data_IF_644676421918
#
_entry.id   IF_644676421918
#
_cell.length_a   1.000
_cell.length_b   1.000
_cell.length_c   1.000
_cell.angle_alpha   90.00
_cell.angle_beta   90.00
_cell.angle_gamma   90.00
#
_symmetry.space_group_name_H-M   'P 1'
#
loop_
_entity.id
_entity.type
_entity.pdbx_description
1 polymer ?
#
# COMPACT_ATOMS: atom_id res chain seq x y z
N UNK A 1 -39.39 -32.07 -8.70
CA UNK A 1 -38.56 -32.92 -9.54
C UNK A 1 -37.96 -31.65 -10.63
N UNK A 2 -38.64 -31.04 -11.45
CA UNK A 2 -37.50 -30.57 -12.24
C UNK A 2 -37.46 -29.04 -12.13
N UNK A 3 -37.52 -28.56 -10.63
CA UNK A 3 -37.00 -27.67 -10.50
C UNK A 3 -35.60 -27.33 -9.69
N UNK A 4 -35.46 -28.98 -8.98
CA UNK A 4 -33.99 -29.46 -8.66
C UNK A 4 -33.28 -29.53 -9.64
N UNK A 5 -33.29 -30.60 -11.07
CA UNK A 5 -32.67 -30.88 -11.56
C UNK A 5 -32.18 -29.69 -12.64
N UNK A 6 -32.70 -28.50 -12.73
CA UNK A 6 -32.26 -26.96 -13.32
C UNK A 6 -31.25 -26.73 -12.35
N UNK A 7 -31.46 -26.52 -10.91
CA UNK A 7 -30.64 -26.09 -9.52
C UNK A 7 -29.13 -26.91 -9.72
N UNK A 8 -29.25 -28.12 -9.82
CA UNK A 8 -28.22 -29.15 -9.97
C UNK A 8 -27.16 -29.27 -10.85
N UNK A 9 -28.04 -28.55 -12.85
CA UNK A 9 -27.48 -28.28 -13.79
C UNK A 9 -26.76 -27.45 -14.07
N UNK A 10 -27.23 -26.00 -13.37
CA UNK A 10 -26.85 -24.58 -13.70
C UNK A 10 -25.52 -24.82 -11.86
N UNK A 11 -25.96 -25.60 -11.00
CA UNK A 11 -24.24 -25.69 -9.94
C UNK A 11 -23.05 -26.43 -10.59
N UNK A 12 -23.67 -27.78 -11.53
CA UNK A 12 -22.75 -28.64 -12.45
C UNK A 12 -21.92 -27.45 -13.24
N UNK A 13 -22.40 -26.69 -14.44
CA UNK A 13 -22.29 -25.89 -15.37
C UNK A 13 -21.34 -24.76 -14.68
N UNK A 14 -21.64 -24.49 -12.84
CA UNK A 14 -20.73 -23.56 -12.27
C UNK A 14 -19.87 -23.95 -11.73
N UNK A 15 -19.67 -25.06 -11.79
CA UNK A 15 -18.38 -26.14 -11.34
C UNK A 15 -17.45 -26.43 -12.22
N UNK A 16 -18.14 -26.16 -13.37
CA UNK A 16 -17.40 -25.93 -14.53
C UNK A 16 -16.06 -25.30 -14.69
N UNK A 17 -16.25 -24.14 -14.46
CA UNK A 17 -15.47 -23.04 -14.76
C UNK A 17 -14.19 -22.65 -13.38
N UNK A 18 -14.67 -22.54 -12.22
CA UNK A 18 -13.37 -23.19 -11.80
C UNK A 18 -12.49 -24.42 -11.68
N UNK A 19 -13.37 -25.56 -11.96
CA UNK A 19 -12.43 -26.90 -12.09
C UNK A 19 -11.83 -26.50 -13.27
N UNK A 20 -11.40 -25.96 -14.51
CA UNK A 20 -10.41 -25.76 -15.86
C UNK A 20 -9.76 -24.53 -15.52
N UNK A 21 -9.82 -23.54 -14.49
CA UNK A 21 -9.21 -22.50 -14.33
C UNK A 21 -8.03 -22.56 -13.97
N UNK A 22 -6.15 -22.83 -14.52
CA UNK A 22 -5.13 -22.22 -13.81
C UNK A 22 -5.19 -20.98 -13.05
N UNK A 23 -4.22 -21.17 -12.30
CA UNK A 23 -3.99 -20.29 -10.80
C UNK A 23 -3.14 -18.87 -12.17
N UNK A 24 -2.54 -19.17 -12.32
CA UNK A 24 -2.13 -17.89 -13.55
C UNK A 24 -3.14 -17.32 -14.04
N UNK A 25 -3.36 -17.88 -15.40
CA UNK A 25 -4.74 -17.29 -15.45
C UNK A 25 -5.96 -16.58 -15.02
N UNK A 26 -5.80 -17.45 -13.79
CA UNK A 26 -6.88 -16.14 -12.57
C UNK A 26 -6.02 -15.03 -12.31
N UNK A 27 -4.99 -15.07 -12.19
CA UNK A 27 -4.21 -13.94 -11.63
C UNK A 27 -4.07 -12.74 -12.75
N UNK A 28 -3.57 -13.25 -14.05
CA UNK A 28 -3.81 -12.66 -14.93
C UNK A 28 -5.43 -11.79 -15.41
N UNK A 29 -6.42 -12.32 -15.53
CA UNK A 29 -7.32 -12.19 -14.83
C UNK A 29 -8.23 -10.91 -13.86
N UNK A 30 -7.59 -11.41 -12.30
CA UNK A 30 -7.40 -10.50 -11.61
C UNK A 30 -6.89 -9.24 -12.07
N UNK A 31 -5.57 -9.45 -12.37
CA UNK A 31 -4.94 -7.89 -12.38
C UNK A 31 -5.21 -7.18 -13.47
N UNK A 32 -6.21 -7.40 -14.69
CA UNK A 32 -6.25 -6.82 -15.80
C UNK A 32 -8.12 -6.05 -15.35
N UNK A 33 -9.23 -7.42 -14.87
CA UNK A 33 -10.36 -6.97 -14.39
C UNK A 33 -10.69 -6.18 -13.08
N UNK A 34 -10.14 -7.03 -12.12
CA UNK A 34 -10.17 -6.17 -10.80
C UNK A 34 -9.42 -5.49 -10.14
N UNK A 35 -7.86 -5.38 -10.54
CA UNK A 35 -7.13 -4.52 -9.66
C UNK A 35 -6.78 -3.20 -9.91
N UNK A 36 -7.51 -2.08 -9.00
CA UNK A 36 -7.17 -1.08 -8.99
C UNK A 36 -6.25 -0.03 -8.11
N UNK A 37 -5.33 -0.72 -7.69
CA UNK A 37 -4.40 -0.48 -6.76
C UNK A 37 -3.39 0.67 -7.47
N UNK A 38 -2.57 1.46 -6.62
CA UNK A 38 -1.78 2.21 -7.56
C UNK A 38 -0.37 1.43 -7.78
N UNK A 39 0.30 0.36 -7.27
CA UNK A 39 0.72 -0.26 -6.97
C UNK A 39 1.27 -1.43 -8.22
N UNK A 40 0.58 -1.30 -9.34
CA UNK A 40 0.66 -2.78 -9.93
C UNK A 40 2.26 -3.44 -10.29
N UNK A 41 3.04 -2.83 -10.19
CA UNK A 41 4.54 -3.21 -10.58
C UNK A 41 4.59 -4.39 -9.13
N UNK A 42 4.52 -3.80 -8.07
CA UNK A 42 4.53 -4.38 -6.80
C UNK A 42 3.80 -5.69 -6.51
N UNK A 43 2.94 -5.33 -6.67
CA UNK A 43 1.20 -6.03 -6.52
C UNK A 43 1.81 -7.80 -7.74
N UNK A 44 1.95 -7.44 -8.81
CA UNK A 44 2.75 -8.11 -10.28
C UNK A 44 3.82 -8.53 -9.80
N UNK A 45 4.74 -8.27 -8.99
CA UNK A 45 5.97 -8.96 -8.83
C UNK A 45 5.48 -10.54 -7.09
N UNK A 46 4.93 -9.89 -6.92
CA UNK A 46 4.16 -10.72 -5.15
C UNK A 46 3.52 -11.72 -5.88
N UNK A 47 2.61 -11.61 -6.99
CA UNK A 47 1.37 -12.82 -7.72
C UNK A 47 2.36 -13.38 -8.23
N UNK A 48 3.69 -12.98 -9.35
CA UNK A 48 4.31 -13.69 -9.94
C UNK A 48 5.38 -15.16 -9.40
N UNK A 49 5.64 -14.49 -8.41
CA UNK A 49 6.46 -15.29 -6.97
C UNK A 49 5.35 -16.43 -6.93
N UNK A 50 4.01 -16.00 -6.65
CA UNK A 50 2.70 -17.56 -6.27
C UNK A 50 2.13 -17.99 -7.97
N UNK A 51 2.70 -17.45 -9.17
CA UNK A 51 2.58 -18.17 -10.40
C UNK A 51 3.87 -19.48 -10.77
N UNK A 52 4.50 -18.73 -10.33
CA UNK A 52 5.73 -19.83 -10.38
C UNK A 52 5.75 -20.99 -9.69
N UNK A 53 5.66 -20.95 -8.30
CA UNK A 53 4.86 -22.09 -7.52
C UNK A 53 3.65 -22.70 -7.95
N UNK A 54 2.64 -22.33 -8.58
CA UNK A 54 1.34 -22.47 -7.80
C UNK A 54 0.38 -22.33 -9.82
N UNK A 55 1.04 -21.44 -10.67
CA UNK A 55 0.43 -21.67 -11.72
C UNK A 55 0.26 -22.45 -12.71
N UNK A 56 0.38 -23.69 -12.81
CA UNK A 56 0.09 -24.61 -13.09
C UNK A 56 -0.85 -25.70 -12.63
N UNK A 57 -1.41 -25.29 -11.69
CA UNK A 57 -2.52 -26.27 -10.99
C UNK A 57 -3.77 -24.94 -11.00
N UNK A 58 -5.02 -26.17 -10.98
CA UNK A 58 -6.09 -25.90 -11.17
C UNK A 58 -6.76 -25.24 -9.85
N UNK A 59 -7.06 -23.94 -9.72
CA UNK A 59 -7.55 -23.41 -8.76
C UNK A 59 -8.42 -24.08 -7.31
N UNK A 60 -9.07 -24.95 -7.68
CA UNK A 60 -9.78 -26.32 -6.60
C UNK A 60 -9.14 -27.10 -6.32
N UNK A 61 -7.67 -26.93 -6.89
CA UNK A 61 -6.65 -28.13 -6.69
C UNK A 61 -6.00 -27.00 -5.52
N UNK A 62 -5.92 -26.22 -5.01
CA UNK A 62 -4.51 -25.06 -4.25
C UNK A 62 -5.58 -25.66 -2.85
N UNK A 63 -5.03 -25.88 -2.10
CA UNK A 63 -4.73 -25.73 -0.69
C UNK A 63 -4.34 -24.77 0.11
N UNK A 64 -4.55 -25.17 1.62
CA UNK A 64 -4.01 -24.32 2.50
C UNK A 64 -2.59 -24.63 2.70
N UNK A 65 -2.30 -26.04 2.55
CA UNK A 65 -1.16 -26.67 2.37
C UNK A 65 -0.38 -26.16 1.86
N UNK A 66 -0.21 -26.19 0.38
CA UNK A 66 0.53 -25.74 -0.83
C UNK A 66 0.87 -24.05 -0.72
N UNK A 67 -0.30 -23.51 -0.17
CA UNK A 67 -0.13 -21.89 0.13
C UNK A 67 1.12 -21.74 1.22
N UNK A 68 0.51 -22.44 2.32
CA UNK A 68 1.62 -22.43 3.53
C UNK A 68 3.26 -22.55 3.36
N UNK A 69 3.02 -24.35 2.54
CA UNK A 69 4.74 -24.49 1.56
C UNK A 69 5.13 -23.42 1.55
N UNK A 70 4.30 -23.00 0.07
CA UNK A 70 4.81 -21.26 -0.44
C UNK A 70 5.49 -20.35 0.11
N UNK A 71 4.90 -20.13 1.63
CA UNK A 71 4.97 -19.20 2.13
C UNK A 71 6.70 -19.26 2.62
N UNK A 72 6.92 -20.57 3.08
CA UNK A 72 8.12 -21.12 4.05
C UNK A 72 9.34 -21.04 2.84
N UNK A 73 9.19 -20.72 1.79
CA UNK A 73 10.29 -20.86 0.33
C UNK A 73 10.25 -19.66 0.57
N UNK A 74 9.80 -18.66 0.85
CA UNK A 74 9.80 -17.10 0.96
C UNK A 74 11.51 -16.99 1.24
N UNK A 75 12.11 -16.13 0.91
CA UNK A 75 13.61 -15.88 1.94
C UNK A 75 13.50 -15.52 3.16
N UNK A 76 14.58 -16.20 3.55
CA UNK A 76 14.73 -16.22 5.31
C UNK A 76 14.97 -14.87 5.92
N UNK A 77 15.62 -13.68 4.84
CA UNK A 77 15.78 -12.49 5.44
C UNK A 77 14.55 -12.10 5.49
N UNK A 78 13.41 -12.43 4.94
CA UNK A 78 11.53 -11.48 4.67
C UNK A 78 11.63 -11.14 6.34
N UNK A 79 11.19 -10.22 6.18
CA UNK A 79 10.39 -9.62 7.63
C UNK A 79 8.82 -10.41 7.53
N UNK A 80 8.83 -10.76 8.79
CA UNK A 80 6.94 -10.92 9.02
C UNK A 80 6.22 -9.91 8.53
N UNK A 81 5.98 -9.45 8.80
CA UNK A 81 5.41 -8.06 7.75
C UNK A 81 5.22 -8.51 6.20
N UNK A 82 6.90 -8.43 5.58
CA UNK A 82 6.98 -8.79 4.22
C UNK A 82 6.49 -10.37 3.83
N UNK A 83 6.98 -11.22 4.30
CA UNK A 83 5.77 -12.53 4.39
C UNK A 83 4.25 -12.66 4.51
N UNK A 84 3.77 -12.12 4.96
CA UNK A 84 2.22 -11.41 5.42
C UNK A 84 1.79 -10.97 4.25
N UNK A 85 2.61 -9.62 3.93
CA UNK A 85 2.44 -8.97 2.57
C UNK A 85 2.33 -9.71 1.24
N UNK A 86 3.22 -11.09 1.01
CA UNK A 86 2.64 -11.82 -0.37
C UNK A 86 1.74 -12.88 0.22
N UNK A 87 1.35 -13.23 1.44
CA UNK A 87 -0.23 -13.91 1.76
C UNK A 87 -1.54 -13.14 1.26
N UNK A 88 -1.41 -11.89 1.97
CA UNK A 88 -2.16 -11.04 1.51
C UNK A 88 -2.58 -10.60 -0.13
N UNK A 89 -1.26 -10.98 -0.86
CA UNK A 89 -1.08 -11.06 -2.54
C UNK A 89 -2.12 -11.70 -2.73
N UNK A 90 -1.72 -12.83 -2.31
CA UNK A 90 -2.94 -14.59 -2.81
C UNK A 90 -4.16 -14.47 -2.67
N UNK A 91 -4.04 -13.67 -1.00
CA UNK A 91 -5.66 -14.06 -0.58
C UNK A 91 -6.57 -12.93 -1.08
N UNK A 92 -6.05 -11.91 -2.20
CA UNK A 92 -7.28 -10.93 -2.75
C UNK A 92 -7.51 -11.95 -4.42
N UNK A 93 -6.44 -12.49 -4.65
CA UNK A 93 -6.48 -13.71 -6.13
C UNK A 93 -7.86 -14.54 -5.56
N UNK A 94 -7.48 -15.29 -4.76
CA UNK A 94 -8.53 -16.18 -4.44
C UNK A 94 -9.94 -15.91 -3.95
N UNK A 95 -9.96 -13.94 -3.30
CA UNK A 95 -11.41 -13.94 -2.94
C UNK A 95 -12.16 -13.20 -4.39
N UNK A 96 -11.29 -12.67 -5.11
CA UNK A 96 -11.95 -12.67 -6.66
C UNK A 96 -12.35 -13.77 -7.08
N UNK A 97 -11.76 -14.75 -7.35
CA UNK A 97 -12.60 -16.74 -7.65
C UNK A 97 -13.81 -16.79 -7.01
N UNK A 98 -13.69 -16.48 -5.64
CA UNK A 98 -15.03 -16.65 -5.39
C UNK A 98 -15.99 -16.30 -4.98
N UNK A 99 -15.87 -14.92 -6.16
CA UNK A 99 -16.86 -14.01 -6.23
C UNK A 99 -17.20 -14.37 -8.13
N UNK A 100 -15.79 -14.54 -8.50
CA UNK A 100 -16.72 -14.48 -9.73
C UNK A 100 -16.29 -15.81 -10.87
N UNK A 101 -15.92 -16.93 -10.26
CA UNK A 101 -15.99 -18.28 -10.63
C UNK A 101 -16.54 -19.08 -9.25
N UNK A 102 -17.58 -18.51 -8.66
CA UNK A 102 -17.95 -19.27 -7.24
C UNK A 102 -17.19 -20.13 -6.53
N UNK A 103 -15.78 -20.10 -6.09
CA UNK A 103 -14.83 -21.20 -5.67
C UNK A 103 -15.59 -21.53 -4.28
N UNK A 104 -15.53 -22.55 -3.45
CA UNK A 104 -16.34 -22.31 -2.58
C UNK A 104 -15.51 -21.49 -1.21
N UNK A 105 -14.53 -21.40 -0.78
CA UNK A 105 -13.61 -20.52 -0.53
C UNK A 105 -12.19 -20.17 -0.64
N UNK A 106 -12.04 -19.58 0.35
CA UNK A 106 -10.70 -18.59 0.20
C UNK A 106 -9.70 -19.81 0.73
N UNK A 107 -8.60 -20.90 0.28
CA UNK A 107 -7.99 -21.30 1.40
C UNK A 107 -6.63 -20.44 1.88
N UNK A 108 -6.49 -19.70 1.57
CA UNK A 108 -5.35 -18.37 2.30
C UNK A 108 -6.06 -17.97 3.56
N UNK A 109 -7.23 -18.14 3.67
CA UNK A 109 -7.92 -17.88 5.38
C UNK A 109 -7.56 -18.33 6.50
N UNK A 110 -7.54 -19.91 6.14
CA UNK A 110 -6.64 -20.80 7.22
C UNK A 110 -5.62 -20.04 7.86
N UNK A 111 -4.83 -19.73 6.92
CA UNK A 111 -3.43 -19.53 7.83
C UNK A 111 -3.27 -18.33 8.48
N UNK A 112 -3.35 -18.48 9.54
CA UNK A 112 -3.06 -17.05 10.33
C UNK A 112 -1.83 -16.10 9.59
N UNK A 113 -2.15 -14.75 10.50
CA UNK A 113 -0.74 -14.16 9.88
C UNK A 113 0.49 -14.25 11.31
N UNK A 114 1.47 -13.93 10.52
CA UNK A 114 2.40 -13.63 11.37
C UNK A 114 2.55 -12.53 12.02
N UNK A 115 3.02 -12.46 13.40
CA UNK A 115 3.38 -11.66 14.47
C UNK A 115 4.10 -10.63 14.11
N UNK A 116 3.52 -9.02 14.00
CA UNK A 116 4.19 -8.07 13.52
C UNK A 116 4.75 -6.51 14.37
N UNK A 117 6.04 -7.21 14.18
CA UNK A 117 6.77 -6.08 15.52
C UNK A 117 7.11 -4.78 15.29
N UNK A 118 5.82 -3.69 14.57
CA UNK A 118 6.67 -2.62 13.78
C UNK A 118 6.43 -1.44 14.29
N UNK A 119 6.13 -1.54 15.98
CA UNK A 119 6.02 -0.37 16.53
C UNK A 119 7.19 0.27 16.92
N UNK A 120 7.66 1.65 16.24
CA UNK A 120 8.50 2.43 16.56
C UNK A 120 8.57 3.28 17.47
N UNK A 121 8.96 3.26 18.62
CA UNK A 121 8.84 3.66 19.81
C UNK A 121 9.84 4.82 20.22
N UNK A 122 10.53 4.38 19.16
CA UNK A 122 12.02 5.70 19.46
C UNK A 122 11.57 6.76 19.03
N UNK A 123 11.39 7.73 19.56
CA UNK A 123 11.83 9.36 19.37
C UNK A 123 13.33 10.15 19.47
N UNK A 124 13.24 10.93 18.90
CA UNK A 124 14.37 11.75 18.70
C UNK A 124 14.61 12.66 19.88
N UNK A 125 15.91 12.33 20.85
CA UNK A 125 16.14 13.08 21.83
C UNK A 125 16.67 14.72 21.32
N UNK A 126 16.87 15.60 22.28
CA UNK A 126 16.60 17.06 22.22
C UNK A 126 18.16 17.22 21.34
N UNK A 127 19.43 16.78 21.65
CA UNK A 127 20.62 16.84 21.51
C UNK A 127 20.51 15.87 19.46
N UNK A 128 19.80 15.02 19.37
CA UNK A 128 19.68 14.51 18.13
C UNK A 128 18.90 15.47 17.56
N UNK A 129 17.83 15.81 17.35
CA UNK A 129 17.10 17.30 16.80
C UNK A 129 18.01 18.34 16.50
N UNK A 130 18.76 18.92 17.12
CA UNK A 130 19.40 20.20 17.42
C UNK A 130 20.76 19.34 16.16
N UNK A 131 21.48 18.81 16.41
CA UNK A 131 22.09 18.11 15.15
C UNK A 131 21.74 17.87 13.65
N UNK A 132 20.42 17.20 14.07
CA UNK A 132 19.51 17.59 12.30
C UNK A 132 19.41 18.60 11.72
N UNK A 133 19.20 19.11 12.79
CA UNK A 133 18.37 20.86 11.97
C UNK A 133 20.25 21.70 11.56
N UNK A 134 20.63 21.25 12.03
CA UNK A 134 22.31 21.72 12.22
C UNK A 134 22.90 21.15 11.15
N UNK A 135 22.41 19.89 10.42
CA UNK A 135 22.86 19.27 9.28
C UNK A 135 22.15 19.80 8.15
N UNK A 136 20.69 20.03 8.82
CA UNK A 136 19.92 20.26 7.35
C UNK A 136 20.21 21.77 7.22
N UNK A 137 20.72 22.60 7.82
CA UNK A 137 20.97 24.25 7.19
C UNK A 137 22.24 23.88 6.70
N UNK A 138 23.47 22.89 6.59
CA UNK A 138 24.77 22.94 6.15
C UNK A 138 24.42 22.45 4.76
N UNK A 139 23.15 21.82 4.58
CA UNK A 139 22.91 21.29 3.01
C UNK A 139 23.25 22.02 1.73
N UNK A 140 23.46 21.58 0.73
CA UNK A 140 23.38 22.32 -0.17
C UNK A 140 21.98 22.63 -0.99
N UNK A 141 20.82 21.78 -0.52
CA UNK A 141 19.50 21.87 -0.67
C UNK A 141 19.19 22.99 0.03
N UNK A 142 18.81 24.54 -0.06
CA UNK A 142 18.69 25.06 1.14
C UNK A 142 17.25 24.73 1.56
N UNK A 143 16.37 24.21 1.29
CA UNK A 143 14.63 24.11 1.71
C UNK A 143 14.57 22.99 2.18
N UNK A 144 16.07 21.99 2.62
CA UNK A 144 15.79 20.68 4.00
C UNK A 144 15.80 20.80 4.74
N UNK A 145 16.24 21.96 5.54
CA UNK A 145 15.71 22.36 6.73
C UNK A 145 13.99 22.45 7.37
N UNK A 146 13.16 23.38 5.73
CA UNK A 146 12.12 23.93 6.09
C UNK A 146 11.21 22.71 5.59
N UNK A 147 11.86 21.15 5.19
CA UNK A 147 10.88 20.25 4.96
C UNK A 147 10.79 18.98 5.78
N UNK A 148 12.04 19.39 6.27
CA UNK A 148 12.31 18.19 7.67
C UNK A 148 11.72 18.85 9.10
N UNK A 149 11.72 19.94 9.24
CA UNK A 149 11.10 20.66 10.17
C UNK A 149 9.60 20.71 10.01
N UNK A 150 8.99 21.34 8.88
CA UNK A 150 7.37 20.57 8.39
C UNK A 150 6.90 19.34 9.04
N UNK A 151 7.86 18.22 8.76
CA UNK A 151 7.84 17.26 9.05
C UNK A 151 7.62 16.68 10.54
N UNK A 152 8.39 17.21 11.23
CA UNK A 152 8.52 16.70 12.87
C UNK A 152 7.81 17.51 13.56
N UNK A 153 7.16 19.11 12.73
CA UNK A 153 6.52 19.59 13.41
C UNK A 153 4.69 19.26 13.07
N UNK A 154 4.77 18.53 11.85
CA UNK A 154 3.03 18.26 11.26
C UNK A 154 2.66 16.68 11.15
N UNK A 155 3.70 16.12 11.55
CA UNK A 155 3.42 14.46 11.03
C UNK A 155 3.00 14.05 9.96
N UNK A 156 3.27 15.32 8.82
CA UNK A 156 2.92 14.89 7.46
C UNK A 156 3.79 13.95 7.05
N UNK A 157 3.03 13.49 5.74
CA UNK A 157 3.90 11.88 5.29
C UNK A 157 4.63 13.10 3.96
N UNK A 158 5.88 12.68 3.73
CA UNK A 158 6.76 12.93 2.55
C UNK A 158 6.07 13.69 1.30
N UNK A 159 5.07 12.61 0.79
CA UNK A 159 4.51 12.98 -0.32
C UNK A 159 3.44 13.80 -0.08
N UNK A 160 3.01 14.40 0.27
CA UNK A 160 2.05 15.27 1.17
C UNK A 160 2.82 16.28 1.07
N UNK A 161 3.91 16.71 1.79
CA UNK A 161 5.18 17.77 2.19
C UNK A 161 5.49 17.88 0.49
N UNK A 162 5.94 17.26 0.29
CA UNK A 162 6.38 17.12 -1.24
C UNK A 162 5.49 18.18 -2.63
N UNK A 163 4.38 17.70 -2.05
CA UNK A 163 3.29 17.99 -3.46
C UNK A 163 2.75 19.28 -2.62
N UNK A 164 3.00 20.55 -1.42
CA UNK A 164 2.87 21.39 -1.49
C UNK A 164 3.11 22.80 -2.04
N UNK A 165 1.85 23.37 -2.81
CA UNK A 165 2.12 24.74 -2.89
C UNK A 165 2.20 25.60 -2.50
N UNK A 166 2.41 27.13 -2.95
CA UNK A 166 2.57 28.44 -2.31
C UNK A 166 0.74 28.88 -2.09
N UNK A 167 0.29 28.31 -3.27
CA UNK A 167 -1.21 28.54 -2.95
C UNK A 167 -1.65 27.59 -1.52
N UNK A 168 -1.59 26.65 -1.18
CA UNK A 168 -1.61 25.65 0.29
C UNK A 168 -1.45 26.16 1.27
N UNK A 169 -0.76 27.23 0.91
CA UNK A 169 -0.35 28.25 2.51
C UNK A 169 -1.07 29.36 2.83
N UNK A 170 -2.03 29.50 3.94
CA UNK A 170 -2.39 30.35 4.35
C UNK A 170 -2.09 30.54 5.73
N UNK A 171 -1.21 31.76 5.81
CA UNK A 171 0.11 32.64 6.78
C UNK A 171 -0.91 33.23 7.38
N UNK A 172 -1.84 33.83 7.04
CA UNK A 172 -2.95 34.74 8.44
C UNK A 172 -3.29 33.58 9.94
N UNK A 173 -4.15 32.61 8.79
CA UNK A 173 -4.69 31.55 9.38
C UNK A 173 -3.31 30.38 10.27
N UNK A 174 -2.07 30.21 9.83
CA UNK A 174 -1.02 29.60 9.57
C UNK A 174 -1.44 27.95 9.80
N UNK A 175 -1.57 27.96 8.63
CA UNK A 175 -2.00 26.45 8.27
C UNK A 175 -1.81 25.87 6.78
N UNK A 176 -1.73 24.99 6.71
CA UNK A 176 -1.07 24.36 5.06
C UNK A 176 -1.90 23.18 4.62
N UNK A 177 -2.66 23.54 3.89
CA UNK A 177 -4.03 22.18 3.18
C UNK A 177 -3.49 21.59 1.84
N UNK A 178 -3.33 20.36 2.36
CA UNK A 178 -3.40 18.73 1.97
C UNK A 178 -4.60 18.47 0.93
N UNK A 179 -4.64 18.82 -0.25
CA UNK A 179 -5.67 18.14 -0.91
C UNK A 179 -5.61 16.76 -0.96
N UNK A 180 -4.61 16.16 -1.25
CA UNK A 180 -4.41 15.00 -1.80
C UNK A 180 -3.81 14.13 -0.59
N UNK A 181 -3.90 12.66 0.03
CA UNK A 181 -4.05 12.40 0.97
C UNK A 181 -3.65 10.54 0.64
N UNK A 182 -2.79 9.74 1.48
CA UNK A 182 -3.09 8.40 0.98
C UNK A 182 -4.29 7.70 1.24
N UNK A 183 -5.54 8.01 2.05
CA UNK A 183 -6.92 7.90 2.31
C UNK A 183 -7.82 8.22 1.75
N UNK A 184 -7.49 9.75 0.70
CA UNK A 184 -8.54 10.12 -0.34
C UNK A 184 -9.14 11.33 0.41
N UNK A 185 -9.02 11.58 1.84
CA UNK A 185 -9.41 12.78 2.50
C UNK A 185 -8.60 13.73 2.56
N UNK A 186 -8.60 15.03 1.73
CA UNK A 186 -8.20 16.35 2.47
C UNK A 186 -7.86 16.69 3.91
N UNK A 187 -6.75 17.37 4.32
CA UNK A 187 -6.56 17.70 5.75
C UNK A 187 -6.07 18.86 5.86
N UNK A 188 -6.20 20.12 6.89
CA UNK A 188 -5.34 20.70 7.44
C UNK A 188 -4.24 20.83 8.10
N UNK A 189 -3.11 21.10 8.20
CA UNK A 189 -2.00 21.09 8.59
C UNK A 189 -1.49 22.75 9.55
N UNK A 190 -1.46 22.05 10.75
CA UNK A 190 -0.99 23.20 11.33
C UNK A 190 0.20 23.96 11.60
N UNK A 191 0.29 25.24 11.35
CA UNK A 191 2.10 25.47 11.13
C UNK A 191 2.40 26.25 12.36
N UNK A 192 3.61 25.90 12.84
CA UNK A 192 4.33 26.72 13.86
C UNK A 192 5.10 27.70 13.38
N UNK A 193 5.47 29.08 14.23
CA UNK A 193 5.66 30.26 14.28
C UNK A 193 7.07 30.01 13.23
N UNK A 194 7.81 29.47 13.62
CA UNK A 194 9.02 28.63 12.98
C UNK A 194 8.84 28.24 11.94
N UNK A 195 7.87 27.34 11.10
CA UNK A 195 7.82 27.16 10.52
C UNK A 195 6.71 28.26 9.02
N UNK A 196 6.33 29.13 9.95
CA UNK A 196 5.64 30.32 9.00
C UNK A 196 7.09 30.85 8.86
N UNK A 197 7.88 31.88 9.63
CA UNK A 197 9.47 32.26 9.31
C UNK A 197 10.18 31.58 8.33
N UNK A 198 10.16 30.49 8.21
CA UNK A 198 11.12 29.57 6.97
C UNK A 198 10.53 29.89 5.82
N UNK A 199 9.19 29.61 6.10
CA UNK A 199 8.42 29.63 4.36
C UNK A 199 8.77 31.30 4.08
N UNK A 200 8.62 32.46 4.88
CA UNK A 200 8.26 33.94 4.53
C UNK A 200 10.08 33.82 3.93
N UNK A 201 11.26 33.04 4.49
CA UNK A 201 12.44 33.15 3.41
C UNK A 201 12.32 32.60 2.04
N UNK A 202 11.45 31.92 1.43
CA UNK A 202 11.33 31.12 0.40
C UNK A 202 9.97 31.63 -0.54
N UNK A 203 8.89 32.26 -0.30
CA UNK A 203 7.52 32.54 -0.42
C UNK A 203 8.01 33.50 -2.02
N UNK A 204 7.95 33.01 -2.78
CA UNK A 204 7.44 33.91 -4.03
C UNK A 204 6.22 34.57 -4.88
N UNK A 205 5.28 34.12 -4.18
CA UNK A 205 3.70 34.19 -4.39
C UNK A 205 3.26 34.29 -5.22
N UNK A 206 3.22 33.06 -5.51
CA UNK A 206 3.12 32.30 -7.10
C UNK A 206 2.31 31.21 -6.74
N UNK A 207 2.08 30.22 -7.31
CA UNK A 207 1.38 29.10 -7.20
C UNK A 207 1.95 27.31 -7.83
N UNK A 208 3.42 27.50 -7.71
CA UNK A 208 4.78 27.17 -7.79
C UNK A 208 4.54 26.10 -6.67
N UNK A 209 5.49 24.74 -6.74
CA UNK A 209 5.41 23.83 -5.73
C UNK A 209 6.86 24.13 -4.47
N UNK A 210 6.47 24.55 -3.48
CA UNK A 210 7.67 25.01 -2.47
C UNK A 210 8.81 24.16 -2.45
N UNK A 211 8.49 22.67 -2.81
CA UNK A 211 9.42 21.70 -2.62
C UNK A 211 10.34 21.35 -3.98
N UNK A 212 9.87 22.68 -5.36
CA UNK A 212 10.30 22.04 -6.57
C UNK A 212 11.78 21.82 -6.33
N UNK A 213 13.02 20.57 -7.04
CA UNK A 213 14.12 20.66 -7.25
C UNK A 213 14.57 21.36 -8.07
#
# INVERSE_FOLDING_TARGET
ALRMESDVSAMLSMRGKSSTTLFKNLVEEYLYKEYRGARLKEQGRKLGYWVEILGEKLIIDITNNDIFDGLQQLPNDFTPATINRYKAAISVVFSYACKALDLPENPVRKIPSLPENNERTRFLSEAERTRLFSSCRASHWDKLYLIVLLAITTGARKGELTKLRWNDIDFDRRTAYVATTKNGQPKVLPLTDSVIQELQLFNTKDSSLIFAS
#
